data_IF_012117037275
#
_entry.id   IF_012117037275
#
_cell.length_a   1.000
_cell.length_b   1.000
_cell.length_c   1.000
_cell.angle_alpha   90.00
_cell.angle_beta   90.00
_cell.angle_gamma   90.00
#
_symmetry.space_group_name_H-M   'P 1'
#
loop_
_entity.id
_entity.type
_entity.pdbx_description
1 polymer ?
#
# COMPACT_ATOMS: atom_id res chain seq x y z
N UNK A 1 -13.41 0.17 -1.07
CA UNK A 1 -12.56 0.52 -0.37
C UNK A 1 -11.33 1.00 -1.55
N UNK A 2 -10.88 2.63 -0.99
CA UNK A 2 -9.47 2.96 -2.34
C UNK A 2 -8.49 2.22 -2.28
N UNK A 3 -8.31 2.64 -3.70
CA UNK A 3 -6.90 2.00 -4.15
C UNK A 3 -6.24 3.09 -4.02
N UNK A 4 -4.82 2.66 -3.79
CA UNK A 4 -3.77 3.83 -3.73
C UNK A 4 -2.30 3.55 -4.93
N UNK A 5 -1.72 4.26 -5.59
CA UNK A 5 -0.74 4.03 -6.23
C UNK A 5 0.70 4.73 -6.43
N UNK A 6 1.77 3.71 -6.06
CA UNK A 6 2.76 4.13 -5.87
C UNK A 6 3.63 4.97 -7.47
N UNK A 7 4.15 5.78 -7.76
CA UNK A 7 4.98 6.22 -9.07
C UNK A 7 5.40 5.34 -9.69
N UNK A 8 5.96 4.13 -9.14
CA UNK A 8 6.26 3.39 -9.79
C UNK A 8 5.69 2.26 -10.54
N UNK A 9 4.38 2.35 -10.47
CA UNK A 9 3.54 1.47 -11.09
C UNK A 9 2.09 0.66 -9.84
N UNK A 10 2.75 0.31 -8.81
CA UNK A 10 2.71 -0.36 -7.73
C UNK A 10 0.84 0.04 -7.29
N UNK A 11 0.23 -0.41 -7.21
CA UNK A 11 -1.30 -0.46 -7.20
C UNK A 11 -1.71 -1.28 -5.21
N UNK A 12 -1.53 -0.25 -4.59
CA UNK A 12 -2.09 -1.03 -2.84
C UNK A 12 -3.56 -1.51 -3.02
N UNK A 13 -4.32 -2.17 -3.08
CA UNK A 13 -5.60 -2.72 -3.13
C UNK A 13 -6.21 -3.03 -1.89
N UNK A 14 -6.50 -2.44 -1.02
CA UNK A 14 -7.09 -2.90 0.04
C UNK A 14 -7.31 -3.92 0.63
N UNK A 15 -8.26 -4.56 -0.63
CA UNK A 15 -9.30 -5.44 -0.42
C UNK A 15 -7.92 -6.98 -0.77
N UNK A 16 -7.17 -6.91 -1.57
CA UNK A 16 -6.04 -7.98 -1.40
C UNK A 16 -4.79 -7.69 -0.06
N UNK A 17 -4.38 -6.30 0.07
CA UNK A 17 -3.27 -5.82 0.99
C UNK A 17 -2.23 -6.11 0.67
N UNK A 18 -0.70 -6.92 2.08
CA UNK A 18 0.27 -6.99 1.07
C UNK A 18 0.63 -8.14 2.19
N UNK A 19 0.28 -9.21 2.14
CA UNK A 19 0.24 -10.13 3.16
C UNK A 19 1.94 -10.52 3.72
N UNK A 20 2.48 -10.69 2.88
CA UNK A 20 3.48 -11.18 2.31
C UNK A 20 4.83 -9.80 3.06
N UNK A 21 4.16 -8.80 3.47
CA UNK A 21 4.78 -7.36 4.42
C UNK A 21 4.35 -7.47 5.86
N UNK A 22 3.29 -7.90 6.20
CA UNK A 22 2.57 -7.84 7.08
C UNK A 22 1.49 -6.72 7.09
N UNK A 23 0.87 -6.68 5.59
CA UNK A 23 -0.55 -5.86 5.72
C UNK A 23 -1.46 -7.07 5.27
N UNK A 24 -2.27 -7.50 6.37
CA UNK A 24 -3.28 -8.30 5.81
C UNK A 24 -4.34 -7.57 5.04
N UNK A 25 -4.93 -8.84 4.44
CA UNK A 25 -6.05 -8.69 3.12
C UNK A 25 -7.18 -7.93 4.23
N UNK A 26 -7.57 -6.82 3.52
CA UNK A 26 -9.22 -6.31 4.32
C UNK A 26 -8.38 -4.86 4.78
N UNK A 27 -7.10 -4.87 5.22
CA UNK A 27 -6.41 -3.82 5.83
C UNK A 27 -6.76 -2.36 4.43
N UNK A 28 -7.77 -0.88 5.33
CA UNK A 28 -7.55 -0.17 4.98
C UNK A 28 -6.25 0.72 5.10
N UNK A 29 -6.11 1.90 3.78
CA UNK A 29 -4.75 2.14 3.71
C UNK A 29 -4.79 2.95 4.66
N UNK A 30 -5.37 3.55 5.56
CA UNK A 30 -5.08 4.31 6.90
C UNK A 30 -4.66 3.90 7.70
N UNK A 31 -5.18 2.38 8.09
CA UNK A 31 -4.65 1.33 9.07
C UNK A 31 -3.11 0.34 8.64
N UNK A 32 -2.67 0.89 7.63
CA UNK A 32 -1.23 0.29 7.02
C UNK A 32 -0.45 0.78 7.87
N UNK A 33 0.71 0.17 8.37
CA UNK A 33 1.55 0.67 9.12
C UNK A 33 2.67 1.74 8.42
N UNK A 34 2.32 3.06 9.20
CA UNK A 34 3.75 4.38 8.46
C UNK A 34 5.44 3.88 8.06
N UNK A 35 5.60 2.76 8.68
CA UNK A 35 6.79 2.09 8.32
C UNK A 35 6.93 1.17 6.75
N UNK A 36 5.46 1.26 6.40
CA UNK A 36 5.29 -0.20 5.36
C UNK A 36 5.91 1.00 4.18
N UNK A 37 6.58 0.03 3.16
CA UNK A 37 7.17 0.19 2.28
C UNK A 37 6.68 -0.28 0.90
N UNK A 38 6.59 0.30 -0.41
CA UNK A 38 6.35 -0.17 -1.27
C UNK A 38 7.31 -1.38 -1.50
N UNK A 39 6.77 -2.50 -1.91
CA UNK A 39 6.90 -3.71 -2.15
C UNK A 39 7.94 -3.98 -3.60
N UNK A 40 7.69 -3.10 -4.01
CA UNK A 40 8.21 -2.69 -5.97
C UNK A 40 9.40 -2.03 -5.98
N UNK A 41 9.32 -0.57 -5.09
CA UNK A 41 10.56 -0.04 -5.56
C UNK A 41 10.93 0.55 -3.80
N UNK A 42 10.43 0.47 -2.91
CA UNK A 42 10.99 0.68 -1.50
C UNK A 42 10.64 2.18 -1.19
N UNK A 43 9.56 2.91 -2.20
CA UNK A 43 9.16 3.50 -1.16
C UNK A 43 8.10 3.80 -0.25
N UNK A 44 8.39 5.04 0.39
CA UNK A 44 7.01 5.33 1.58
C UNK A 44 6.12 5.47 0.86
N UNK A 45 4.48 5.74 2.29
CA UNK A 45 3.34 5.81 1.58
C UNK A 45 3.02 7.20 1.79
N UNK A 46 3.96 7.85 1.98
CA UNK A 46 3.80 9.71 1.47
C UNK A 46 3.96 9.75 0.01
N UNK A 47 4.41 8.80 -1.07
CA UNK A 47 4.34 9.14 -1.91
C UNK A 47 3.26 8.55 -3.17
N UNK A 48 2.59 7.82 -2.36
CA UNK A 48 1.64 7.09 -3.04
C UNK A 48 0.26 7.75 -3.12
N UNK A 49 -0.91 7.80 -4.05
CA UNK A 49 -1.87 8.63 -4.52
C UNK A 49 -2.40 8.13 -4.53
N UNK A 50 -4.10 8.66 -3.87
CA UNK A 50 -5.15 7.77 -4.34
C UNK A 50 -5.85 7.70 -6.03
N UNK A 51 -6.21 6.58 -6.22
CA UNK A 51 -6.47 6.38 -7.24
C UNK A 51 -7.71 7.35 -7.84
#
# INVERSE_FOLDING_TARGET
>A
MEKYVCPCGYVYDPAVGDPDNGVAPGTAWENVPEDWLCPTCGLGKDVFEQE
#
